data_IF_172368517000
#
_entry.id   IF_172368517000
#
_cell.length_a   1.000
_cell.length_b   1.000
_cell.length_c   1.000
_cell.angle_alpha   90.00
_cell.angle_beta   90.00
_cell.angle_gamma   90.00
#
_symmetry.space_group_name_H-M   'P 1'
#
loop_
_entity.id
_entity.type
_entity.pdbx_description
1 polymer ?
#
# COMPACT_ATOMS: atom_id res chain seq x y z
N UNK A 1 16.51 13.18 2.44
CA UNK A 1 14.88 13.55 2.36
C UNK A 1 14.60 13.46 0.60
N UNK A 2 13.80 12.88 0.39
CA UNK A 2 12.45 12.91 -0.74
C UNK A 2 12.35 14.62 -0.83
N UNK A 3 12.30 14.94 -2.03
CA UNK A 3 12.46 16.41 -1.95
C UNK A 3 10.76 16.66 -2.73
N UNK A 4 9.64 16.10 -2.72
CA UNK A 4 8.60 15.26 -3.31
C UNK A 4 7.11 16.44 -2.34
N UNK A 5 6.78 17.34 -3.22
CA UNK A 5 5.57 18.33 -2.00
C UNK A 5 4.49 18.17 -2.99
N UNK A 6 2.74 17.56 -2.15
CA UNK A 6 2.07 18.31 -2.70
C UNK A 6 1.40 19.44 -3.49
N UNK A 7 1.51 19.60 -5.20
CA UNK A 7 1.11 20.96 -5.52
C UNK A 7 0.74 21.23 -4.75
N UNK A 8 0.66 22.87 -4.59
CA UNK A 8 -0.27 23.83 -3.71
C UNK A 8 -2.06 23.78 -4.28
N UNK A 9 -1.75 23.89 -5.57
CA UNK A 9 -3.03 23.58 -6.18
C UNK A 9 -3.96 22.87 -6.24
N UNK A 10 -3.43 21.53 -5.91
CA UNK A 10 -4.56 20.19 -6.03
C UNK A 10 -5.06 20.60 -4.49
N UNK A 11 -6.78 20.74 -4.36
CA UNK A 11 -7.24 20.78 -2.86
C UNK A 11 -7.18 19.75 -2.14
N UNK A 12 -7.26 20.59 -1.02
CA UNK A 12 -6.84 18.80 0.08
C UNK A 12 -7.93 19.45 1.65
N UNK A 13 -8.45 18.22 1.52
CA UNK A 13 -9.12 17.06 1.07
C UNK A 13 -9.99 17.08 0.35
N UNK A 14 -9.57 16.41 -1.08
CA UNK A 14 -10.95 15.91 -2.31
C UNK A 14 -11.25 14.79 -2.30
N UNK A 15 -12.03 14.24 -3.14
CA UNK A 15 -12.68 13.51 -3.61
C UNK A 15 -12.15 12.70 -4.96
N UNK A 16 -11.49 11.83 -4.86
CA UNK A 16 -10.94 11.20 -5.97
C UNK A 16 -11.76 10.25 -7.00
N UNK A 17 -12.76 9.80 -6.57
CA UNK A 17 -14.05 8.52 -6.75
C UNK A 17 -14.90 8.51 -6.38
N UNK A 18 -15.80 7.89 -6.77
CA UNK A 18 -16.96 8.01 -6.35
C UNK A 18 -17.72 6.51 -6.96
N UNK A 19 -18.52 5.82 -6.03
CA UNK A 19 -19.34 4.47 -6.96
C UNK A 19 -20.14 4.01 -5.63
N UNK A 20 -20.98 3.22 -6.25
CA UNK A 20 -21.84 2.19 -5.67
C UNK A 20 -21.41 0.93 -5.02
N UNK A 21 -21.84 0.39 -3.80
CA UNK A 21 -21.55 -1.19 -3.65
C UNK A 21 -22.35 -1.24 -2.57
N UNK A 22 -23.00 -2.77 -2.14
CA UNK A 22 -23.72 -2.92 -1.26
C UNK A 22 -23.40 -2.50 -0.03
N UNK A 23 -24.59 -2.57 0.90
CA UNK A 23 -24.46 -2.07 2.60
C UNK A 23 -23.84 -3.21 3.47
N UNK A 24 -23.30 -3.13 3.98
CA UNK A 24 -22.48 -4.42 5.09
C UNK A 24 -23.59 -4.89 6.00
N UNK A 25 -24.89 -3.60 6.24
CA UNK A 25 -26.20 -3.90 7.48
C UNK A 25 -27.34 -4.06 6.60
N UNK A 26 -27.27 -4.15 5.37
CA UNK A 26 -28.51 -4.74 4.29
C UNK A 26 -28.49 -5.57 3.17
N UNK A 27 -28.94 -6.45 3.41
CA UNK A 27 -29.47 -7.47 2.25
C UNK A 27 -29.76 -6.99 0.96
N UNK A 28 -29.21 -6.72 -0.05
CA UNK A 28 -29.86 -6.42 -1.81
C UNK A 28 -29.55 -4.65 -1.10
N UNK A 29 -29.63 -4.36 -0.78
CA UNK A 29 -29.45 -2.25 -0.90
C UNK A 29 -27.74 -1.89 -1.20
N UNK A 30 -27.77 -1.20 -2.05
CA UNK A 30 -26.78 -0.43 -2.59
C UNK A 30 -26.61 1.08 -1.71
N UNK A 31 -25.07 1.62 -1.52
CA UNK A 31 -25.17 2.78 -0.91
C UNK A 31 -23.68 3.23 -1.93
N UNK A 32 -24.04 4.91 -1.66
CA UNK A 32 -22.74 5.82 -2.16
C UNK A 32 -21.57 5.48 -1.34
N UNK A 33 -20.45 5.13 -1.70
CA UNK A 33 -18.96 5.26 -1.13
C UNK A 33 -18.23 6.25 -2.62
N UNK A 34 -17.25 6.88 -1.52
CA UNK A 34 -16.21 7.67 -1.75
C UNK A 34 -14.53 7.14 -1.37
N UNK A 35 -14.08 7.34 -1.92
CA UNK A 35 -12.59 7.08 -2.05
C UNK A 35 -12.16 9.03 -2.45
N UNK A 36 -11.20 9.72 -0.97
CA UNK A 36 -10.99 10.62 -0.97
C UNK A 36 -9.23 10.73 -0.53
N UNK A 37 -8.88 12.13 -0.61
CA UNK A 37 -7.73 12.31 0.79
C UNK A 37 -7.84 11.94 2.15
N UNK A 38 -7.11 11.23 2.76
CA UNK A 38 -7.17 11.11 4.63
C UNK A 38 -7.07 12.51 5.50
N UNK A 39 -8.61 13.00 5.97
CA UNK A 39 -7.93 14.39 6.31
C UNK A 39 -6.94 14.61 7.67
N UNK A 40 -6.73 15.04 7.99
CA UNK A 40 -5.57 15.06 9.47
C UNK A 40 -6.14 14.72 10.42
N UNK A 41 -7.44 14.91 10.77
CA UNK A 41 -8.14 14.79 11.90
C UNK A 41 -8.64 13.14 11.79
N UNK A 42 -8.22 12.74 10.46
CA UNK A 42 -8.87 10.99 10.66
C UNK A 42 -7.36 10.58 10.63
N UNK A 43 -6.17 10.78 10.88
CA UNK A 43 -4.70 10.07 10.41
C UNK A 43 -4.79 9.23 12.09
N UNK A 44 -4.50 9.53 12.78
CA UNK A 44 -4.49 8.66 13.79
C UNK A 44 -6.07 7.14 14.12
N UNK A 45 -7.26 7.62 13.29
CA UNK A 45 -8.32 6.72 13.18
C UNK A 45 -7.68 5.30 12.31
N UNK A 46 -7.22 6.30 10.73
CA UNK A 46 -6.77 5.26 9.82
C UNK A 46 -5.43 4.63 10.59
N UNK A 47 -4.36 5.41 11.11
CA UNK A 47 -3.14 4.30 11.67
C UNK A 47 -4.27 3.24 12.65
N UNK A 48 -4.79 3.59 13.76
CA UNK A 48 -5.57 2.66 14.25
C UNK A 48 -6.02 1.26 13.52
N UNK A 49 -7.01 2.03 12.42
CA UNK A 49 -7.35 1.37 11.73
C UNK A 49 -6.23 0.07 11.05
N UNK A 50 -5.09 0.44 10.92
CA UNK A 50 -4.07 -0.56 9.93
C UNK A 50 -3.53 -0.97 10.68
N UNK A 51 -3.22 -0.45 12.16
CA UNK A 51 -2.86 -1.69 13.19
C UNK A 51 -3.63 -2.67 13.75
N UNK A 52 -5.43 -2.25 13.23
CA UNK A 52 -6.01 -3.22 14.16
C UNK A 52 -6.50 -4.39 13.00
N UNK A 53 -6.33 -4.13 11.82
CA UNK A 53 -6.72 -4.76 10.57
C UNK A 53 -5.65 -5.38 9.95
N UNK A 54 -5.04 -4.32 9.14
CA UNK A 54 -3.87 -4.76 8.06
C UNK A 54 -2.98 -5.69 9.03
N UNK A 55 -2.13 -5.08 9.78
CA UNK A 55 -1.21 -6.21 10.81
C UNK A 55 -1.64 -7.62 11.11
N UNK A 56 -3.07 -7.51 11.49
CA UNK A 56 -3.27 -9.14 11.74
C UNK A 56 -3.41 -9.76 10.28
N UNK A 57 -3.99 -9.39 9.21
CA UNK A 57 -4.50 -9.81 8.18
C UNK A 57 -3.57 -10.38 6.86
N UNK A 58 -2.13 -9.26 6.82
CA UNK A 58 -1.39 -9.04 5.95
C UNK A 58 -0.72 -10.07 6.33
N UNK A 59 -0.05 -11.04 4.84
CA UNK A 59 0.91 -12.42 5.00
C UNK A 59 1.88 -12.40 5.72
N UNK A 60 3.01 -10.93 5.61
CA UNK A 60 4.13 -10.93 6.03
C UNK A 60 3.89 -10.50 7.80
N UNK A 61 3.42 -9.47 7.55
CA UNK A 61 2.80 -8.52 9.12
C UNK A 61 2.53 -10.12 10.06
N UNK A 62 1.13 -11.00 9.43
CA UNK A 62 1.09 -12.08 10.51
C UNK A 62 2.00 -12.78 10.74
N UNK A 63 3.08 -13.45 9.73
CA UNK A 63 3.65 -14.90 9.75
C UNK A 63 4.79 -14.05 10.77
N UNK A 64 5.29 -13.12 10.95
CA UNK A 64 6.21 -12.26 11.38
C UNK A 64 5.50 -12.40 13.39
N UNK A 65 4.35 -12.03 13.39
CA UNK A 65 3.62 -11.99 14.72
C UNK A 65 3.73 -10.41 15.05
N UNK A 66 3.50 -9.56 13.81
CA UNK A 66 3.92 -7.87 14.21
C UNK A 66 3.07 -7.11 14.96
N UNK A 67 1.73 -7.65 14.86
CA UNK A 67 0.47 -7.34 15.91
C UNK A 67 1.10 -7.36 17.13
N UNK A 68 1.97 -8.42 17.43
CA UNK A 68 1.93 -8.99 18.91
C UNK A 68 3.38 -8.07 19.52
N UNK A 69 4.11 -7.28 18.68
CA UNK A 69 5.29 -6.56 18.93
C UNK A 69 4.96 -5.30 19.15
N UNK A 70 5.24 -4.70 20.36
CA UNK A 70 4.69 -3.87 20.78
C UNK A 70 5.44 -2.68 20.09
N UNK A 71 7.27 -2.87 19.82
CA UNK A 71 7.79 -2.03 19.44
C UNK A 71 7.77 -2.18 18.11
N UNK A 72 7.32 -2.76 16.91
CA UNK A 72 7.01 -2.97 15.50
C UNK A 72 5.64 -1.96 15.35
N UNK A 73 4.48 -2.38 16.30
CA UNK A 73 3.59 -1.36 15.95
C UNK A 73 4.03 -0.02 15.98
N UNK A 74 4.71 0.89 16.90
CA UNK A 74 4.57 1.80 17.15
C UNK A 74 5.63 2.47 16.08
N UNK A 75 6.78 1.44 15.34
CA UNK A 75 7.60 1.46 14.08
C UNK A 75 6.63 1.83 12.93
N UNK A 76 5.78 0.54 12.61
CA UNK A 76 4.95 0.60 11.34
C UNK A 76 4.04 1.70 11.87
N UNK A 77 3.68 2.40 12.53
CA UNK A 77 2.56 3.30 12.86
C UNK A 77 3.27 4.94 12.70
N UNK A 78 4.72 4.91 12.98
CA UNK A 78 5.19 5.85 12.56
C UNK A 78 5.47 6.01 10.94
N UNK A 79 6.05 4.82 10.47
CA UNK A 79 5.90 4.98 9.03
C UNK A 79 4.80 5.64 8.11
N UNK A 80 3.37 5.18 8.31
CA UNK A 80 2.12 5.04 8.33
C UNK A 80 1.89 6.85 8.77
N UNK A 81 2.47 7.37 9.54
CA UNK A 81 2.22 8.89 10.24
C UNK A 81 2.87 9.64 8.82
N UNK A 82 4.37 9.27 9.12
CA UNK A 82 5.00 10.08 7.99
C UNK A 82 4.37 10.05 6.43
N UNK A 83 3.50 9.25 6.16
CA UNK A 83 3.38 8.76 5.04
C UNK A 83 2.15 9.48 4.75
N UNK A 84 1.02 9.60 5.98
CA UNK A 84 -0.01 10.42 5.90
C UNK A 84 0.53 11.80 5.78
N UNK A 85 1.19 12.41 6.54
CA UNK A 85 1.19 13.71 7.01
C UNK A 85 2.27 14.36 5.47
N UNK A 86 2.73 13.38 4.39
CA UNK A 86 3.16 13.75 2.66
C UNK A 86 1.89 13.96 2.12
N UNK A 87 0.50 13.91 2.39
CA UNK A 87 -0.80 14.46 2.15
C UNK A 87 -0.99 13.70 0.77
N UNK A 88 0.01 12.51 0.25
CA UNK A 88 0.21 12.33 -1.42
C UNK A 88 1.19 11.20 -0.98
N UNK A 89 1.22 9.88 -1.29
CA UNK A 89 1.82 9.13 -1.43
C UNK A 89 3.34 9.01 -2.27
N UNK A 90 4.17 9.56 -1.89
CA UNK A 90 5.30 8.77 -2.77
C UNK A 90 6.55 8.35 -1.95
N UNK A 91 6.91 7.30 -1.65
CA UNK A 91 8.14 6.80 -0.99
C UNK A 91 9.32 6.67 -1.98
N UNK A 92 10.46 7.59 -1.96
CA UNK A 92 11.73 7.60 -2.38
C UNK A 92 12.77 7.27 -0.99
N UNK A 93 13.26 5.96 -0.78
CA UNK A 93 14.43 6.30 0.07
C UNK A 93 15.76 6.14 -0.99
N UNK A 94 16.35 7.03 0.08
CA UNK A 94 17.81 7.50 0.32
C UNK A 94 18.54 5.71 -0.54
N UNK A 95 19.33 5.65 -1.30
CA UNK A 95 20.55 4.51 -1.32
C UNK A 95 21.12 5.15 0.41
N UNK A 96 21.61 4.24 1.25
CA UNK A 96 21.75 4.32 2.93
C UNK A 96 21.08 4.96 3.58
N UNK A 97 19.27 5.00 3.57
CA UNK A 97 18.70 5.08 4.54
C UNK A 97 18.93 4.17 5.98
N UNK A 98 19.95 4.79 7.01
CA UNK A 98 19.86 3.82 8.68
C UNK A 98 18.89 4.11 9.26
N UNK A 99 17.56 3.70 8.52
CA UNK A 99 16.64 3.74 9.38
C UNK A 99 16.59 2.36 10.27
N UNK A 100 16.81 2.07 11.36
CA UNK A 100 17.17 0.62 12.05
C UNK A 100 15.88 1.18 13.02
N UNK A 101 15.16 0.00 12.28
CA UNK A 101 13.87 -0.53 13.75
C UNK A 101 14.41 -1.67 14.08
N UNK A 102 14.04 -1.85 15.26
CA UNK A 102 14.31 -2.10 16.67
C UNK A 102 13.63 -3.46 16.24
N UNK A 103 12.21 -3.56 16.21
CA UNK A 103 11.81 -5.09 15.34
C UNK A 103 12.54 -5.71 14.61
N UNK A 104 12.85 -6.99 14.73
CA UNK A 104 12.76 -7.91 13.66
C UNK A 104 11.93 -8.02 12.54
N UNK A 105 10.41 -8.07 13.14
CA UNK A 105 9.27 -8.03 11.81
C UNK A 105 9.05 -6.98 11.14
N UNK A 106 9.30 -5.31 11.69
CA UNK A 106 9.58 -4.50 11.07
C UNK A 106 10.11 -4.18 10.31
N UNK A 107 12.02 -4.53 10.33
CA UNK A 107 12.85 -4.58 9.66
C UNK A 107 12.43 -5.94 8.40
N UNK A 108 12.15 -6.96 8.52
CA UNK A 108 11.99 -8.22 7.85
C UNK A 108 10.71 -7.59 6.70
N UNK A 109 9.85 -6.74 7.14
CA UNK A 109 8.27 -6.16 6.23
C UNK A 109 9.32 -5.74 5.49
N UNK A 110 9.84 -4.27 5.77
CA UNK A 110 10.26 -2.99 4.93
C UNK A 110 11.14 -3.75 4.17
N UNK A 111 12.10 -4.45 4.60
CA UNK A 111 13.72 -5.72 3.60
C UNK A 111 12.64 -5.90 2.44
N UNK A 112 11.63 -6.96 2.93
CA UNK A 112 11.41 -8.01 1.74
C UNK A 112 10.53 -6.45 0.54
N UNK A 113 10.06 -5.43 1.00
CA UNK A 113 8.71 -4.47 0.02
C UNK A 113 10.11 -3.94 -0.95
N UNK A 114 11.32 -3.52 -0.21
CA UNK A 114 12.13 -3.05 -0.97
C UNK A 114 12.93 -3.51 -1.92
N UNK A 115 13.33 -4.67 -1.19
CA UNK A 115 13.86 -5.86 -2.39
C UNK A 115 13.52 -5.93 -3.58
N UNK A 116 11.56 -6.07 -3.56
CA UNK A 116 10.46 -6.32 -4.54
C UNK A 116 10.68 -5.24 -5.25
N UNK A 117 10.79 -3.90 -5.03
CA UNK A 117 10.37 -2.72 -5.39
C UNK A 117 12.09 -2.46 -6.15
N UNK A 118 12.90 -2.65 -5.73
CA UNK A 118 14.68 -2.71 -6.29
C UNK A 118 15.04 -3.20 -7.79
N UNK A 119 14.32 -4.67 -7.59
CA UNK A 119 14.16 -5.57 -8.31
C UNK A 119 13.44 -4.97 -9.65
N UNK A 120 12.41 -4.20 -9.60
CA UNK A 120 11.81 -3.64 -10.69
C UNK A 120 12.37 -2.38 -11.42
N UNK A 121 13.49 -1.92 -11.16
CA UNK A 121 14.63 -0.93 -11.47
C UNK A 121 13.06 0.15 -12.19
N UNK A 122 12.36 0.24 -11.66
CA UNK A 122 11.55 1.19 -12.65
C UNK A 122 11.53 2.54 -13.00
N UNK A 123 12.57 3.19 -12.20
CA UNK A 123 13.29 4.55 -13.23
C UNK A 123 13.37 4.25 -14.10
N UNK A 124 14.78 2.97 -14.51
CA UNK A 124 15.27 2.83 -15.89
C UNK A 124 14.00 2.17 -16.29
N UNK A 125 12.81 1.33 -16.04
CA UNK A 125 12.30 0.59 -16.99
C UNK A 125 10.84 0.97 -17.60
N UNK A 126 10.51 2.47 -16.77
CA UNK A 126 9.55 3.18 -16.94
C UNK A 126 10.18 4.50 -17.13
N UNK A 127 11.00 4.77 -17.35
CA UNK A 127 11.88 6.25 -17.81
C UNK A 127 11.00 7.09 -16.80
N UNK A 128 10.84 7.06 -15.54
CA UNK A 128 10.19 7.94 -14.91
C UNK A 128 11.61 8.79 -13.73
N UNK A 129 10.87 9.73 -13.06
CA UNK A 129 11.25 10.46 -11.95
C UNK A 129 11.19 9.83 -10.76
N UNK A 130 9.68 9.50 -10.37
CA UNK A 130 9.22 9.53 -9.25
C UNK A 130 7.67 8.83 -9.78
N UNK A 131 6.68 7.74 -9.15
CA UNK A 131 5.82 6.95 -9.26
C UNK A 131 5.07 6.92 -7.97
N UNK A 132 3.63 6.70 -7.64
CA UNK A 132 2.93 6.88 -6.43
C UNK A 132 3.10 4.94 -6.05
N UNK A 133 3.46 5.07 -5.09
CA UNK A 133 3.18 4.03 -4.29
C UNK A 133 2.73 3.48 -2.89
N UNK A 134 2.72 2.33 -1.94
CA UNK A 134 1.97 2.16 -0.95
C UNK A 134 2.25 1.23 0.12
N UNK A 135 2.15 1.63 1.38
CA UNK A 135 2.96 0.73 2.58
C UNK A 135 1.68 0.00 3.08
N UNK A 136 0.40 -0.13 2.43
CA UNK A 136 -0.37 -1.23 2.72
C UNK A 136 -1.46 -0.73 2.27
N UNK A 137 -2.98 -1.66 2.14
CA UNK A 137 -3.78 -1.09 1.39
C UNK A 137 -4.86 -2.34 2.41
N UNK A 138 -5.70 -1.49 3.42
CA UNK A 138 -6.64 -2.62 4.17
C UNK A 138 -8.33 -2.58 3.88
N UNK A 139 -8.93 -3.29 4.42
CA UNK A 139 -10.46 -2.81 4.08
C UNK A 139 -11.11 -3.50 5.84
N UNK A 140 -12.05 -2.94 6.47
CA UNK A 140 -12.54 -3.56 7.23
C UNK A 140 -13.59 -4.76 6.82
N UNK A 141 -13.20 -6.23 7.79
CA UNK A 141 -13.61 -6.89 7.44
C UNK A 141 -15.07 -7.26 7.18
N UNK A 142 -16.10 -6.46 7.78
CA UNK A 142 -17.39 -6.21 7.36
C UNK A 142 -18.10 -5.83 5.76
N UNK A 143 -16.83 -4.94 5.61
CA UNK A 143 -16.73 -4.39 4.61
C UNK A 143 -15.94 -4.94 3.09
N UNK A 144 -15.53 -6.49 3.29
CA UNK A 144 -14.94 -7.26 2.10
C UNK A 144 -15.89 -7.72 1.51
N UNK A 145 -15.39 -8.22 0.34
CA UNK A 145 -16.25 -8.68 -0.52
C UNK A 145 -17.24 -7.67 -1.25
N UNK A 146 -17.31 -6.49 -1.29
CA UNK A 146 -18.09 -5.18 -1.90
C UNK A 146 -17.13 -5.07 -2.70
N UNK A 147 -16.10 -5.24 -3.44
CA UNK A 147 -15.10 -4.46 -4.12
C UNK A 147 -14.79 -3.25 -3.92
N UNK A 148 -14.76 -3.07 -2.29
CA UNK A 148 -13.91 -1.73 -2.29
C UNK A 148 -12.59 -1.97 -2.43
N UNK A 149 -11.82 -2.49 -2.19
CA UNK A 149 -10.05 -2.99 -2.22
C UNK A 149 -9.98 -2.50 -3.96
N UNK A 150 -10.69 -2.52 -4.89
CA UNK A 150 -10.49 -2.53 -6.19
C UNK A 150 -10.70 -1.09 -6.65
N UNK A 151 -12.16 -0.59 -6.05
CA UNK A 151 -12.36 0.95 -6.06
C UNK A 151 -11.55 2.12 -5.10
N UNK A 152 -11.01 1.69 -4.05
CA UNK A 152 -9.83 2.56 -3.21
C UNK A 152 -8.31 2.54 -4.81
N UNK A 153 -8.02 1.19 -5.30
CA UNK A 153 -7.32 1.29 -6.37
C UNK A 153 -7.49 1.78 -7.61
N UNK A 154 -8.65 1.58 -7.85
CA UNK A 154 -9.06 2.72 -9.17
C UNK A 154 -9.13 4.01 -9.46
N UNK A 155 -8.94 4.66 -7.61
CA UNK A 155 -8.77 5.93 -7.33
C UNK A 155 -7.40 6.86 -8.03
N UNK A 156 -6.66 5.55 -7.84
CA UNK A 156 -5.09 6.14 -8.01
C UNK A 156 -5.44 6.68 -9.60
N UNK A 157 -6.12 6.51 -10.67
CA UNK A 157 -6.00 6.80 -12.23
C UNK A 157 -6.35 8.40 -11.45
N UNK A 158 -7.52 8.95 -10.70
CA UNK A 158 -7.39 10.14 -11.30
C UNK A 158 -6.25 11.11 -10.02
N UNK A 159 -5.78 10.08 -9.02
CA UNK A 159 -5.01 10.44 -8.43
C UNK A 159 -3.21 11.29 -8.92
N UNK A 160 -3.18 10.40 -10.14
CA UNK A 160 -2.16 10.00 -10.37
C UNK A 160 -1.95 11.19 -11.54
N UNK A 161 -2.63 11.41 -12.36
CA UNK A 161 -3.15 12.47 -13.35
C UNK A 161 -3.20 13.73 -12.55
N UNK A 162 -3.87 14.00 -11.57
CA UNK A 162 -4.12 15.01 -10.95
C UNK A 162 -2.56 15.70 -10.38
N UNK A 163 -1.65 14.72 -9.93
CA UNK A 163 -0.36 14.98 -9.68
C UNK A 163 0.78 15.16 -10.53
N UNK A 164 0.45 14.58 -12.08
CA UNK A 164 1.57 14.49 -13.18
C UNK A 164 2.51 13.24 -12.95
N UNK A 165 1.91 12.51 -12.04
CA UNK A 165 2.10 10.94 -11.98
C UNK A 165 2.15 10.22 -13.18
N UNK A 166 2.74 9.55 -13.86
CA UNK A 166 2.59 8.32 -15.19
C UNK A 166 2.66 7.29 -14.77
N UNK A 167 2.85 6.75 -13.60
CA UNK A 167 3.19 4.91 -12.95
C UNK A 167 2.74 5.14 -11.78
N UNK A 168 2.36 4.16 -11.07
CA UNK A 168 1.87 3.66 -9.81
C UNK A 168 2.41 2.06 -9.41
N UNK A 169 3.29 1.91 -8.80
CA UNK A 169 3.30 1.01 -8.17
C UNK A 169 3.72 0.16 -7.38
N UNK A 170 3.09 -0.80 -6.46
CA UNK A 170 2.94 -1.24 -5.49
C UNK A 170 3.49 -2.91 -5.26
N UNK A 171 4.04 -3.01 -4.12
CA UNK A 171 3.98 -4.97 -4.13
C UNK A 171 2.65 -4.96 -3.31
N UNK A 172 2.10 -5.95 -3.92
CA UNK A 172 1.11 -6.82 -3.07
C UNK A 172 1.41 -8.21 -2.79
N UNK A 173 1.44 -8.57 -1.52
CA UNK A 173 1.44 -9.66 -0.90
C UNK A 173 1.07 -10.93 -0.84
N UNK A 174 -0.64 -10.65 -0.94
CA UNK A 174 -1.74 -11.36 -1.51
C UNK A 174 -2.65 -11.73 -2.20
N UNK A 175 -3.46 -12.62 -2.55
CA UNK A 175 -4.01 -12.57 -3.44
C UNK A 175 -4.96 -11.61 -3.74
N UNK A 176 -5.85 -11.75 -2.42
CA UNK A 176 -7.16 -10.65 -2.15
C UNK A 176 -6.61 -8.79 -2.37
N UNK A 177 -5.28 -9.31 -2.58
CA UNK A 177 -5.13 -7.21 -3.13
C UNK A 177 -4.46 -7.10 -5.10
N UNK A 178 -3.77 -8.64 -5.12
CA UNK A 178 -3.63 -8.64 -6.14
C UNK A 178 -4.67 -8.54 -7.21
N UNK A 179 -5.36 -9.17 -6.74
CA UNK A 179 -6.57 -9.76 -7.90
C UNK A 179 -7.73 -8.49 -8.37
N UNK A 180 -8.06 -7.38 -6.98
CA UNK A 180 -8.39 -5.97 -7.46
C UNK A 180 -7.80 -5.48 -7.76
N UNK A 181 -6.14 -5.41 -8.13
CA UNK A 181 -4.95 -4.68 -8.66
C UNK A 181 -4.94 -4.98 -10.37
N UNK A 182 -5.38 -6.38 -10.36
CA UNK A 182 -5.42 -6.40 -12.02
C UNK A 182 -6.66 -6.04 -12.42
N UNK A 183 -7.40 -6.44 -12.09
CA UNK A 183 -8.87 -5.92 -12.18
C UNK A 183 -8.77 -4.22 -12.58
N UNK A 184 -8.18 -3.23 -11.51
CA UNK A 184 -7.65 -1.94 -12.25
C UNK A 184 -6.63 -1.98 -13.90
N UNK A 185 -6.50 -2.69 -13.80
CA UNK A 185 -5.28 -2.57 -14.72
C UNK A 185 -3.75 -2.53 -14.66
N UNK A 186 -3.43 -2.97 -13.32
CA UNK A 186 -2.10 -3.03 -12.65
C UNK A 186 -1.64 -4.10 -13.03
N UNK A 187 -0.43 -4.26 -13.72
CA UNK A 187 0.62 -5.62 -14.43
C UNK A 187 1.55 -6.54 -13.24
N UNK A 188 1.98 -7.41 -13.96
CA UNK A 188 3.11 -7.90 -13.02
C UNK A 188 4.36 -7.42 -12.97
N UNK A 189 5.06 -6.97 -12.49
CA UNK A 189 6.52 -6.38 -12.91
C UNK A 189 7.21 -7.15 -12.32
N UNK A 190 8.05 -7.57 -11.15
CA UNK A 190 7.88 -8.53 -10.21
C UNK A 190 7.51 -9.50 -9.76
N UNK A 191 7.74 -10.76 -10.27
CA UNK A 191 7.27 -11.65 -9.25
C UNK A 191 8.10 -12.58 -8.47
N UNK A 192 8.02 -13.18 -7.50
CA UNK A 192 9.04 -14.05 -6.24
C UNK A 192 7.96 -14.71 -5.76
N UNK A 193 8.11 -16.18 -5.18
CA UNK A 193 7.65 -17.37 -4.39
C UNK A 193 8.19 -16.85 -3.20
N UNK A 194 7.42 -16.24 -2.35
CA UNK A 194 7.98 -16.68 -0.77
C UNK A 194 8.61 -17.70 -0.46
N UNK A 195 8.69 -18.44 -1.06
CA UNK A 195 9.83 -19.73 -0.82
C UNK A 195 11.12 -19.39 -1.23
N UNK A 196 11.20 -18.45 -2.14
CA UNK A 196 12.47 -18.20 -3.33
C UNK A 196 13.14 -17.02 -2.26
N UNK A 197 12.38 -16.22 -1.94
CA UNK A 197 12.88 -15.48 -0.69
C UNK A 197 13.51 -15.83 0.46
N UNK A 198 12.55 -17.01 0.99
CA UNK A 198 13.43 -17.70 2.13
C UNK A 198 14.75 -18.26 1.91
N UNK A 199 15.11 -18.63 0.86
CA UNK A 199 16.20 -19.16 0.22
C UNK A 199 17.32 -18.25 -0.12
N UNK A 200 16.82 -17.16 0.00
CA UNK A 200 17.71 -16.02 0.02
C UNK A 200 17.64 -15.30 1.27
N UNK A 201 17.92 -15.89 1.95
CA UNK A 201 18.16 -15.06 3.09
C UNK A 201 16.70 -14.67 4.32
N UNK A 202 15.89 -14.13 3.75
CA UNK A 202 14.83 -13.47 4.12
C UNK A 202 13.66 -14.11 4.83
N UNK A 203 13.49 -13.85 6.38
CA UNK A 203 12.62 -14.14 6.95
C UNK A 203 10.79 -14.40 6.76
N UNK A 204 10.83 -14.98 5.98
CA UNK A 204 9.29 -14.66 5.19
C UNK A 204 8.87 -16.17 5.81
N UNK A 205 7.93 -16.54 6.33
CA UNK A 205 7.43 -18.12 6.81
C UNK A 205 5.91 -17.99 6.23
N UNK A 206 5.51 -17.23 5.01
CA UNK A 206 4.48 -16.78 4.42
C UNK A 206 3.68 -18.37 3.71
N UNK A 207 2.29 -18.05 4.46
CA UNK A 207 1.76 -19.49 3.58
C UNK A 207 1.35 -19.07 2.22
N UNK A 208 1.29 -17.86 1.65
CA UNK A 208 0.88 -17.69 0.00
C UNK A 208 1.83 -17.76 -0.69
N UNK A 209 1.58 -17.69 -1.71
CA UNK A 209 2.44 -18.32 -2.91
C UNK A 209 3.64 -17.52 -3.09
N UNK A 210 2.60 -15.99 -3.74
CA UNK A 210 3.57 -15.34 -4.70
C UNK A 210 3.65 -13.73 -4.03
N UNK A 211 5.14 -13.59 -3.94
CA UNK A 211 4.81 -11.47 -3.53
C UNK A 211 5.23 -10.84 -4.95
N UNK A 212 4.11 -9.68 -5.12
CA UNK A 212 4.03 -9.34 -6.60
C UNK A 212 4.21 -7.64 -6.25
N UNK A 213 5.37 -7.19 -7.20
CA UNK A 213 5.35 -5.79 -7.34
C UNK A 213 4.44 -5.97 -8.63
N UNK A 214 3.60 -4.91 -8.64
CA UNK A 214 2.45 -4.40 -9.75
C UNK A 214 2.74 -3.21 -10.02
N UNK A 215 2.72 -2.76 -11.73
CA UNK A 215 2.78 -1.31 -11.83
C UNK A 215 1.29 -1.21 -12.78
N UNK A 216 0.74 -0.17 -12.87
CA UNK A 216 -0.18 0.79 -13.54
C UNK A 216 0.20 1.92 -13.95
N UNK A 217 0.79 2.18 -15.54
CA UNK A 217 0.51 3.02 -16.23
C UNK A 217 -0.84 3.94 -16.38
N UNK A 218 -0.15 4.95 -16.18
CA UNK A 218 -1.63 5.98 -16.10
C UNK A 218 -1.44 7.00 -16.90
N UNK A 219 -2.42 6.81 -18.66
CA UNK A 219 -2.22 7.81 -19.42
C UNK A 219 -3.05 9.06 -18.97
#
# INVERSE_FOLDING_TARGET
MATWKRPDHIPFPQIWHTFQAGDPTSDNRLINYRVQDLPPERVDDAIQHMCTHFLRDEPICRSLGLINDPVGVREIATIWRQVANQQCVVVCFREGSDEIFESPAVRDFVSATLYMTEQGKLFDTHQVDCFLSAWGLSVHPIYRGLGIATEILRARISFCRAFGLTLSATVFSHPGSQVPAAKVGFQDEVVKRFIDLVKMGYNLPVPVEFNKLMTLKVK
#
